data_IF_889741875882
#
_entry.id   IF_889741875882
#
_cell.length_a   1.000
_cell.length_b   1.000
_cell.length_c   1.000
_cell.angle_alpha   90.00
_cell.angle_beta   90.00
_cell.angle_gamma   90.00
#
_symmetry.space_group_name_H-M   'P 1'
#
loop_
_entity.id
_entity.type
_entity.pdbx_description
1 polymer ?
#
# COMPACT_ATOMS: atom_id res chain seq x y z
N UNK A 1 67.87 -53.25 -3.15
CA UNK A 1 68.80 -54.26 -3.92
C UNK A 1 67.98 -55.21 -4.68
N UNK A 2 68.00 -55.69 -5.46
CA UNK A 2 67.26 -56.74 -6.24
C UNK A 2 67.80 -58.15 -5.80
N UNK A 3 66.80 -59.34 -6.26
CA UNK A 3 66.40 -59.33 -7.47
C UNK A 3 65.18 -60.62 -7.66
N UNK A 4 64.90 -60.36 -9.07
CA UNK A 4 64.52 -61.80 -9.85
C UNK A 4 63.11 -62.44 -9.73
N UNK A 5 62.63 -63.23 -10.32
CA UNK A 5 62.51 -62.86 -12.01
C UNK A 5 62.11 -64.20 -12.82
N UNK A 6 61.49 -64.84 -13.90
CA UNK A 6 60.65 -65.26 -14.94
C UNK A 6 59.73 -65.85 -14.86
N UNK A 7 59.20 -66.05 -15.26
CA UNK A 7 58.47 -66.41 -16.85
C UNK A 7 57.69 -67.21 -17.20
N UNK A 8 57.19 -66.35 -18.38
CA UNK A 8 56.39 -66.70 -20.09
C UNK A 8 55.60 -68.15 -19.81
N UNK A 9 54.26 -67.89 -20.53
CA UNK A 9 54.00 -68.22 -22.15
C UNK A 9 52.76 -68.14 -21.83
N UNK A 10 52.72 -67.75 -23.74
CA UNK A 10 51.50 -67.38 -24.28
C UNK A 10 50.46 -68.31 -24.69
N UNK A 11 49.23 -68.25 -24.39
CA UNK A 11 48.56 -69.41 -25.41
C UNK A 11 47.00 -68.51 -25.33
N UNK A 12 46.56 -67.80 -26.44
CA UNK A 12 45.15 -67.33 -27.01
C UNK A 12 44.08 -68.15 -27.42
N UNK A 13 43.19 -68.51 -27.11
CA UNK A 13 41.92 -68.13 -27.59
C UNK A 13 40.77 -67.47 -26.38
N UNK A 14 39.43 -66.93 -26.79
CA UNK A 14 38.67 -66.54 -28.01
C UNK A 14 38.65 -64.70 -28.32
N UNK A 15 36.83 -64.71 -28.84
CA UNK A 15 36.32 -63.68 -28.45
C UNK A 15 34.81 -63.80 -28.11
N UNK A 16 34.23 -63.49 -26.97
CA UNK A 16 32.73 -63.54 -26.78
C UNK A 16 32.63 -62.16 -26.53
N UNK A 17 30.84 -61.89 -26.84
CA UNK A 17 30.25 -61.00 -27.36
C UNK A 17 29.61 -59.84 -26.36
N UNK A 18 29.92 -58.92 -26.67
CA UNK A 18 29.06 -57.67 -26.09
C UNK A 18 27.43 -57.88 -25.33
N UNK A 19 27.16 -57.35 -24.23
CA UNK A 19 25.48 -57.44 -23.94
C UNK A 19 24.94 -56.18 -24.75
N UNK A 20 23.92 -56.81 -25.14
CA UNK A 20 22.62 -55.74 -26.16
C UNK A 20 21.93 -54.47 -24.70
N UNK A 21 21.75 -53.64 -25.60
CA UNK A 21 21.52 -52.49 -25.16
C UNK A 21 19.85 -52.45 -24.23
N UNK A 22 19.57 -52.71 -23.29
CA UNK A 22 18.39 -52.34 -23.36
C UNK A 22 17.66 -51.00 -22.89
N UNK A 23 15.92 -50.75 -22.62
CA UNK A 23 15.58 -49.56 -22.88
C UNK A 23 16.00 -48.52 -21.87
N UNK A 24 16.46 -47.09 -21.70
CA UNK A 24 16.42 -46.55 -21.12
C UNK A 24 14.62 -45.83 -20.83
N UNK A 25 13.66 -46.63 -20.90
CA UNK A 25 12.23 -45.35 -20.92
C UNK A 25 11.56 -46.11 -19.77
N UNK A 26 12.04 -47.07 -18.92
CA UNK A 26 11.11 -47.40 -17.50
C UNK A 26 11.82 -46.97 -16.73
N UNK A 27 13.20 -46.23 -16.39
CA UNK A 27 13.69 -45.36 -15.24
C UNK A 27 12.70 -44.22 -15.10
N UNK A 28 12.54 -43.25 -16.16
CA UNK A 28 11.89 -42.40 -15.77
C UNK A 28 10.93 -41.93 -15.17
N UNK A 29 10.35 -43.06 -15.63
CA UNK A 29 8.80 -43.60 -15.34
C UNK A 29 8.84 -43.86 -13.40
N UNK A 30 9.57 -44.38 -13.10
CA UNK A 30 10.11 -44.62 -11.66
C UNK A 30 10.33 -43.57 -11.22
N UNK A 31 10.92 -42.71 -11.10
CA UNK A 31 11.38 -41.20 -10.53
C UNK A 31 10.21 -40.47 -11.04
N UNK A 32 9.70 -39.90 -11.57
CA UNK A 32 8.09 -39.32 -11.78
C UNK A 32 7.20 -39.78 -10.78
N UNK A 33 6.93 -41.32 -10.86
CA UNK A 33 6.02 -41.90 -9.96
C UNK A 33 6.74 -41.28 -7.92
N UNK A 34 8.15 -41.73 -8.20
CA UNK A 34 8.26 -41.21 -6.86
C UNK A 34 8.26 -39.55 -6.31
N UNK A 35 8.48 -38.69 -7.29
CA UNK A 35 8.47 -36.94 -7.61
C UNK A 35 6.88 -36.91 -7.10
N UNK A 36 5.84 -37.50 -8.17
CA UNK A 36 4.54 -37.40 -7.67
C UNK A 36 4.15 -37.67 -6.27
N UNK A 37 4.35 -39.18 -5.69
CA UNK A 37 4.18 -39.41 -4.20
C UNK A 37 4.53 -38.44 -3.30
N UNK A 38 5.67 -38.27 -3.39
CA UNK A 38 6.36 -37.11 -2.15
C UNK A 38 5.63 -35.70 -2.67
N UNK A 39 5.52 -35.01 -3.86
CA UNK A 39 5.21 -33.79 -3.70
C UNK A 39 3.59 -33.78 -3.45
N UNK A 40 2.46 -35.25 -3.84
CA UNK A 40 1.43 -35.64 -3.08
C UNK A 40 1.55 -35.43 -1.34
N UNK A 41 2.41 -36.30 -0.92
CA UNK A 41 2.40 -36.37 0.94
C UNK A 41 2.42 -35.18 1.47
N UNK A 42 3.31 -34.19 0.69
CA UNK A 42 3.92 -32.77 1.06
C UNK A 42 2.43 -31.75 1.37
N UNK A 43 1.58 -31.57 0.25
CA UNK A 43 0.38 -31.50 -0.07
C UNK A 43 -0.52 -31.49 1.04
N UNK A 44 -0.58 -32.58 1.46
CA UNK A 44 -1.38 -33.51 1.85
C UNK A 44 -1.16 -32.59 3.45
N UNK A 45 0.42 -32.93 4.23
CA UNK A 45 1.06 -32.08 5.70
C UNK A 45 0.72 -30.60 5.74
N UNK A 46 0.88 -29.74 4.18
CA UNK A 46 0.45 -28.60 4.89
C UNK A 46 -0.82 -27.96 4.71
N UNK A 47 -2.16 -28.85 3.91
CA UNK A 47 -3.32 -28.54 4.34
C UNK A 47 -4.05 -29.40 5.69
N UNK A 48 -3.17 -30.10 6.22
CA UNK A 48 -3.63 -30.87 7.49
C UNK A 48 -3.08 -29.52 8.24
N UNK A 49 -1.68 -28.64 8.46
CA UNK A 49 -1.33 -27.88 9.34
C UNK A 49 -2.23 -26.55 9.00
N UNK A 50 -2.79 -26.36 7.93
CA UNK A 50 -3.43 -24.88 7.56
C UNK A 50 -5.01 -25.29 8.07
N UNK A 51 -5.76 -26.48 7.87
CA UNK A 51 -6.77 -27.18 8.83
C UNK A 51 -6.38 -26.48 10.31
N UNK A 52 -5.90 -27.63 11.29
CA UNK A 52 -5.25 -27.53 12.46
C UNK A 52 -5.05 -25.79 12.67
N UNK A 53 -4.71 -24.81 11.91
CA UNK A 53 -4.63 -22.94 11.93
C UNK A 53 -5.44 -22.64 12.17
N UNK A 54 -6.32 -22.99 11.03
CA UNK A 54 -8.04 -22.55 10.87
C UNK A 54 -8.93 -22.82 11.93
N UNK A 55 -8.85 -23.76 13.25
CA UNK A 55 -9.61 -24.81 13.64
C UNK A 55 -8.94 -23.93 14.94
N UNK A 56 -7.53 -23.29 15.37
CA UNK A 56 -7.76 -22.42 16.73
C UNK A 56 -7.72 -20.80 16.42
N UNK A 57 -8.06 -20.52 15.02
CA UNK A 57 -8.01 -19.30 14.77
C UNK A 57 -9.68 -18.84 15.19
N UNK A 58 -10.52 -19.79 14.63
CA UNK A 58 -12.01 -19.84 14.83
C UNK A 58 -12.38 -19.88 15.95
N UNK A 59 -11.63 -20.85 17.17
CA UNK A 59 -11.84 -21.18 18.60
C UNK A 59 -11.44 -19.90 19.27
N UNK A 60 -10.56 -19.33 18.81
CA UNK A 60 -9.62 -17.85 19.27
C UNK A 60 -10.87 -16.80 18.97
N UNK A 61 -11.38 -16.75 17.95
CA UNK A 61 -12.23 -15.47 17.45
C UNK A 61 -13.54 -15.91 18.58
N UNK A 62 -14.28 -17.19 18.78
CA UNK A 62 -15.07 -17.16 19.34
C UNK A 62 -14.96 -17.33 20.88
N UNK A 63 -13.66 -17.44 21.30
CA UNK A 63 -13.36 -17.04 22.94
C UNK A 63 -13.43 -15.55 23.16
N UNK A 64 -13.26 -14.77 21.95
CA UNK A 64 -13.39 -13.32 21.69
C UNK A 64 -14.93 -12.61 22.13
N UNK A 65 -15.57 -13.48 20.92
CA UNK A 65 -16.96 -12.98 21.03
C UNK A 65 -17.18 -13.31 22.58
N UNK A 66 -17.15 -13.93 23.32
CA UNK A 66 -17.70 -14.87 24.73
C UNK A 66 -17.44 -13.81 25.67
N UNK A 67 -16.45 -13.11 25.40
CA UNK A 67 -15.44 -11.85 26.46
C UNK A 67 -16.14 -10.80 26.01
N UNK A 68 -16.62 -10.44 25.03
CA UNK A 68 -17.43 -9.45 24.32
C UNK A 68 -18.79 -9.61 24.71
N UNK A 69 -19.59 -10.47 24.87
CA UNK A 69 -20.97 -10.56 25.39
C UNK A 69 -20.88 -10.58 26.70
N UNK A 70 -20.26 -11.18 27.86
CA UNK A 70 -20.25 -11.40 29.09
C UNK A 70 -19.84 -9.80 29.41
N UNK A 71 -18.70 -8.99 28.90
CA UNK A 71 -18.58 -7.79 29.35
C UNK A 71 -19.91 -6.76 28.80
N UNK A 72 -20.50 -7.00 27.69
CA UNK A 72 -21.83 -6.13 27.48
C UNK A 72 -23.13 -6.80 28.68
N UNK A 73 -23.07 -7.37 28.95
CA UNK A 73 -24.06 -8.63 30.13
C UNK A 73 -23.91 -7.63 31.20
N UNK A 74 -22.54 -7.42 31.45
CA UNK A 74 -22.49 -6.74 32.88
C UNK A 74 -22.27 -5.58 32.92
N UNK A 75 -22.22 -4.91 31.67
CA UNK A 75 -22.35 -3.37 31.94
C UNK A 75 -23.79 -2.83 31.27
N UNK A 76 -24.63 -3.92 30.67
CA UNK A 76 -26.36 -4.05 30.78
C UNK A 76 -27.08 -3.57 31.97
N UNK A 77 -26.34 -4.50 33.54
CA UNK A 77 -27.39 -4.78 34.58
C UNK A 77 -27.17 -3.19 35.14
N UNK A 78 -26.19 -2.47 35.22
CA UNK A 78 -26.30 -1.07 36.35
C UNK A 78 -26.80 -0.15 35.38
N UNK A 79 -27.58 -0.20 34.18
CA UNK A 79 -28.30 1.10 33.47
C UNK A 79 -29.89 0.91 33.30
N UNK A 80 -30.57 0.25 34.30
CA UNK A 80 -32.03 0.33 34.45
C UNK A 80 -32.48 1.85 35.48
N UNK A 81 -32.17 2.36 35.11
CA UNK A 81 -33.08 3.98 35.49
C UNK A 81 -33.37 5.25 34.64
N UNK A 82 -33.91 5.05 33.89
CA UNK A 82 -34.30 6.11 33.14
C UNK A 82 -35.13 6.04 31.70
N UNK A 83 -36.55 6.09 31.78
CA UNK A 83 -37.11 5.69 30.42
C UNK A 83 -37.47 7.23 29.68
N UNK A 84 -37.26 7.38 28.73
CA UNK A 84 -38.29 7.57 27.64
C UNK A 84 -37.52 7.51 26.01
N UNK A 85 -37.90 7.28 25.09
CA UNK A 85 -38.26 7.18 23.63
C UNK A 85 -37.34 8.06 22.75
N UNK A 86 -36.32 7.00 22.08
CA UNK A 86 -35.69 7.45 20.71
C UNK A 86 -36.63 8.35 19.71
N UNK A 87 -36.45 9.60 19.39
CA UNK A 87 -37.08 9.92 18.57
C UNK A 87 -36.22 9.74 16.81
N UNK A 88 -36.43 9.10 15.59
CA UNK A 88 -35.85 9.09 14.23
C UNK A 88 -35.06 10.32 13.77
N UNK A 89 -33.68 10.21 13.29
CA UNK A 89 -32.63 10.84 13.09
C UNK A 89 -33.27 11.95 12.43
N UNK A 90 -34.23 11.95 11.40
CA UNK A 90 -35.19 12.91 10.32
C UNK A 90 -35.16 14.31 11.62
N UNK A 91 -36.19 13.97 12.48
CA UNK A 91 -36.22 15.45 13.41
C UNK A 91 -35.05 15.72 14.17
N UNK A 92 -33.95 15.61 14.16
CA UNK A 92 -32.58 16.26 14.55
C UNK A 92 -31.78 16.78 13.33
N UNK A 93 -32.34 16.58 12.25
CA UNK A 93 -31.89 17.05 10.93
C UNK A 93 -32.98 18.47 10.76
N UNK A 94 -34.16 18.50 10.82
CA UNK A 94 -34.98 19.45 11.14
C UNK A 94 -34.91 20.31 11.84
N UNK A 95 -34.84 20.20 13.23
CA UNK A 95 -34.16 21.23 14.63
C UNK A 95 -32.87 21.94 14.30
N UNK A 96 -31.72 21.23 13.56
CA UNK A 96 -30.43 21.74 13.34
C UNK A 96 -30.99 23.17 12.17
N UNK A 97 -31.68 22.47 11.35
CA UNK A 97 -31.61 23.34 10.57
C UNK A 97 -32.44 24.88 11.21
N UNK A 98 -33.55 24.26 12.27
CA UNK A 98 -34.34 25.77 12.64
C UNK A 98 -33.10 26.73 13.22
N UNK A 99 -32.18 25.97 14.45
CA UNK A 99 -31.15 26.52 15.10
C UNK A 99 -30.36 27.19 14.43
N UNK A 100 -29.69 26.81 13.43
CA UNK A 100 -29.04 27.39 12.22
C UNK A 100 -29.53 28.99 11.57
N UNK A 101 -30.94 28.89 11.14
CA UNK A 101 -31.54 29.58 10.35
C UNK A 101 -31.76 30.64 11.55
N UNK A 102 -32.67 30.43 12.85
CA UNK A 102 -32.82 31.49 14.20
C UNK A 102 -31.12 32.13 14.03
N UNK A 103 -30.20 31.56 14.42
CA UNK A 103 -28.75 32.36 15.33
C UNK A 103 -28.56 33.26 13.78
N UNK A 104 -28.53 33.11 12.33
CA UNK A 104 -28.47 33.80 11.64
C UNK A 104 -29.51 34.73 11.47
N UNK A 105 -30.26 35.02 12.00
CA UNK A 105 -31.44 35.90 11.51
C UNK A 105 -31.46 36.77 12.71
N UNK A 106 -30.86 36.20 14.28
CA UNK A 106 -31.22 37.43 15.32
C UNK A 106 -29.34 38.14 14.81
N UNK A 107 -28.16 37.46 14.14
CA UNK A 107 -27.36 38.00 13.84
C UNK A 107 -27.48 38.94 12.70
N UNK A 108 -28.04 39.48 12.04
CA UNK A 108 -28.51 39.68 10.43
C UNK A 108 -29.47 41.16 10.60
N UNK A 109 -30.67 40.82 11.55
CA UNK A 109 -31.60 41.62 11.53
C UNK A 109 -32.84 41.20 10.30
N UNK A 110 -32.32 40.33 9.35
CA UNK A 110 -33.32 39.41 8.47
C UNK A 110 -34.23 38.68 9.14
N UNK A 111 -35.80 39.09 8.55
CA UNK A 111 -36.28 37.47 8.90
C UNK A 111 -36.23 36.38 8.58
N UNK A 112 -36.43 35.54 9.14
CA UNK A 112 -36.29 34.00 8.87
C UNK A 112 -36.18 33.35 7.28
N UNK A 113 -37.73 33.71 6.75
CA UNK A 113 -37.24 33.62 5.39
C UNK A 113 -36.63 34.01 4.47
N UNK A 114 -36.11 35.77 4.53
CA UNK A 114 -34.81 36.24 3.98
C UNK A 114 -33.38 35.52 3.94
N UNK A 115 -32.93 34.83 5.44
CA UNK A 115 -32.39 34.30 5.39
C UNK A 115 -32.10 32.62 4.79
N UNK A 116 -33.17 32.30 4.90
CA UNK A 116 -33.74 31.03 4.03
C UNK A 116 -33.50 31.27 2.81
N UNK A 117 -33.65 32.37 1.91
CA UNK A 117 -33.77 32.64 0.33
C UNK A 117 -32.46 33.11 0.22
N UNK A 118 -31.33 33.76 0.96
CA UNK A 118 -29.97 33.85 0.77
C UNK A 118 -29.42 32.70 1.23
N UNK A 119 -29.03 31.64 2.08
CA UNK A 119 -29.22 30.06 1.63
C UNK A 119 -29.10 29.45 0.36
N UNK A 120 -30.48 29.95 -0.02
CA UNK A 120 -30.91 29.33 -1.53
C UNK A 120 -30.23 29.81 -2.46
N UNK A 121 -30.13 31.72 -2.34
CA UNK A 121 -29.32 31.47 -3.30
C UNK A 121 -27.63 31.44 -3.51
N UNK A 122 -27.08 31.41 -2.51
CA UNK A 122 -25.71 31.03 -2.31
C UNK A 122 -25.57 29.60 -3.15
N UNK A 123 -26.19 28.72 -2.18
CA UNK A 123 -26.32 27.38 -3.53
C UNK A 123 -26.31 27.76 -4.85
N UNK A 124 -27.62 28.39 -5.39
CA UNK A 124 -27.59 28.56 -6.49
C UNK A 124 -26.54 29.10 -7.02
N UNK A 125 -26.04 29.93 -6.76
CA UNK A 125 -24.54 30.34 -7.18
C UNK A 125 -23.45 29.91 -6.81
N UNK A 126 -22.92 29.10 -6.34
CA UNK A 126 -22.58 28.02 -6.02
C UNK A 126 -22.51 26.83 -7.19
N UNK A 127 -23.77 25.87 -6.92
CA UNK A 127 -23.85 25.34 -8.03
C UNK A 127 -23.60 25.98 -9.80
N UNK A 128 -23.96 26.95 -9.72
CA UNK A 128 -23.73 27.29 -11.13
C UNK A 128 -22.49 27.86 -11.53
N UNK A 129 -21.84 27.81 -10.43
CA UNK A 129 -20.62 28.33 -10.49
C UNK A 129 -19.70 26.56 -10.60
N UNK A 130 -19.99 25.57 -10.21
CA UNK A 130 -19.88 24.48 -10.02
C UNK A 130 -19.88 23.74 -11.75
N UNK A 131 -21.30 24.16 -12.08
CA UNK A 131 -21.79 23.58 -13.22
C UNK A 131 -21.44 24.15 -14.60
N UNK A 132 -20.87 25.53 -14.31
CA UNK A 132 -20.10 26.48 -15.56
C UNK A 132 -18.37 25.91 -15.72
N UNK A 133 -18.09 25.73 -14.14
CA UNK A 133 -16.60 25.40 -14.47
C UNK A 133 -16.55 23.53 -15.15
N UNK A 134 -17.27 22.53 -14.99
CA UNK A 134 -17.59 21.42 -15.35
C UNK A 134 -18.05 21.86 -16.93
N UNK A 135 -18.87 22.65 -17.67
CA UNK A 135 -19.33 22.59 -18.32
C UNK A 135 -18.05 23.12 -19.52
N UNK A 136 -17.20 24.47 -18.62
CA UNK A 136 -15.66 24.50 -19.41
C UNK A 136 -14.72 23.82 -19.78
N UNK A 137 -14.75 22.65 -18.91
CA UNK A 137 -14.01 21.77 -18.74
C UNK A 137 -14.09 20.77 -19.28
N UNK A 138 -15.73 20.44 -19.73
CA UNK A 138 -16.03 19.43 -20.44
C UNK A 138 -15.98 20.03 -22.12
N UNK A 139 -16.06 21.32 -22.21
CA UNK A 139 -15.92 21.94 -24.04
C UNK A 139 -14.22 22.46 -23.83
N UNK A 140 -13.33 22.07 -23.20
CA UNK A 140 -12.28 22.05 -23.81
C UNK A 140 -11.93 20.77 -23.87
N UNK A 141 -12.84 19.70 -24.01
CA UNK A 141 -12.30 18.26 -24.28
C UNK A 141 -13.00 17.92 -25.67
N UNK A 142 -13.35 18.89 -26.16
CA UNK A 142 -15.04 18.35 -27.30
C UNK A 142 -14.39 18.51 -28.78
N UNK A 143 -12.77 19.34 -28.85
CA UNK A 143 -12.03 19.84 -30.44
C UNK A 143 -11.24 19.14 -30.40
N UNK A 144 -11.32 17.67 -30.47
CA UNK A 144 -10.06 17.34 -31.58
C UNK A 144 -10.17 15.66 -31.40
N UNK A 145 -11.35 15.84 -32.88
CA UNK A 145 -11.74 14.39 -33.85
C UNK A 145 -11.81 15.00 -35.09
N UNK A 146 -11.42 14.60 -35.93
CA UNK A 146 -11.48 15.15 -37.43
C UNK A 146 -10.29 14.15 -38.27
N UNK A 147 -10.83 13.47 -38.93
CA UNK A 147 -10.41 12.37 -40.24
C UNK A 147 -9.61 11.34 -40.57
N UNK A 148 -9.65 10.55 -41.55
CA UNK A 148 -8.58 9.56 -42.14
C UNK A 148 -8.45 8.50 -41.15
N UNK A 149 -9.14 7.37 -41.85
CA UNK A 149 -9.92 6.76 -43.19
C UNK A 149 -8.29 5.94 -44.04
N UNK A 150 -8.53 4.67 -43.89
CA UNK A 150 -8.07 4.19 -44.94
C UNK A 150 -7.20 2.73 -44.29
N UNK A 151 -7.89 1.08 -44.64
CA UNK A 151 -7.47 0.00 -44.16
C UNK A 151 -6.58 -0.37 -44.82
N UNK A 152 -5.71 -1.38 -44.65
CA UNK A 152 -4.84 -2.35 -45.25
C UNK A 152 -5.40 -3.72 -44.86
N UNK A 153 -5.37 -4.90 -45.55
CA UNK A 153 -5.93 -6.24 -45.13
C UNK A 153 -3.98 -6.84 -45.77
N UNK A 154 -3.57 -7.83 -45.25
CA UNK A 154 -2.49 -8.48 -46.03
C UNK A 154 -2.63 -10.30 -45.00
N UNK A 155 -3.62 -10.96 -45.44
CA UNK A 155 -3.17 -12.55 -44.83
C UNK A 155 -2.47 -12.94 -45.68
N UNK A 156 -1.03 -13.25 -45.11
CA UNK A 156 0.44 -14.24 -45.01
C UNK A 156 1.05 -13.60 -44.47
N UNK A 157 2.01 -14.22 -43.53
CA UNK A 157 2.34 -15.57 -43.94
C UNK A 157 2.80 -16.30 -42.56
N UNK A 158 2.38 -17.54 -42.66
CA UNK A 158 2.50 -19.16 -41.81
C UNK A 158 3.86 -19.57 -41.93
N UNK A 159 5.14 -19.22 -41.69
CA UNK A 159 6.30 -19.84 -41.99
C UNK A 159 7.08 -19.60 -41.00
N UNK A 160 7.22 -19.09 -39.96
CA UNK A 160 8.93 -18.91 -39.22
C UNK A 160 9.18 -19.07 -37.87
N UNK A 161 8.47 -20.64 -37.57
CA UNK A 161 8.28 -20.94 -36.33
C UNK A 161 9.49 -21.86 -35.60
N UNK A 162 10.81 -21.46 -36.86
CA UNK A 162 11.81 -22.64 -36.22
C UNK A 162 13.46 -21.99 -36.34
N UNK A 163 13.74 -21.09 -36.17
CA UNK A 163 15.19 -20.32 -37.03
C UNK A 163 15.39 -18.94 -36.12
N UNK A 164 15.16 -18.80 -34.54
CA UNK A 164 15.35 -17.89 -33.69
C UNK A 164 15.10 -18.70 -32.55
N UNK A 165 15.78 -19.82 -31.94
CA UNK A 165 16.26 -20.40 -30.71
C UNK A 165 17.73 -19.49 -30.44
N UNK A 166 18.28 -19.39 -31.13
CA UNK A 166 20.10 -18.90 -31.14
C UNK A 166 20.59 -17.89 -31.17
N UNK A 167 20.05 -17.03 -31.22
CA UNK A 167 20.62 -15.07 -31.28
C UNK A 167 20.36 -14.31 -29.82
N UNK A 168 19.76 -14.85 -28.89
CA UNK A 168 18.90 -14.46 -27.81
C UNK A 168 20.14 -14.59 -26.67
N UNK A 169 21.44 -14.36 -26.64
CA UNK A 169 22.33 -13.89 -25.76
C UNK A 169 22.98 -13.43 -26.59
N UNK A 170 23.31 -11.96 -25.80
CA UNK A 170 24.56 -11.07 -25.49
C UNK A 170 25.38 -11.39 -24.56
N UNK A 171 26.80 -11.71 -24.00
CA UNK A 171 27.14 -12.45 -23.18
C UNK A 171 27.63 -11.83 -22.16
N UNK A 172 26.93 -11.88 -20.69
CA UNK A 172 27.05 -11.81 -19.42
C UNK A 172 28.60 -11.63 -18.69
N UNK A 173 29.41 -11.72 -19.71
CA UNK A 173 30.87 -11.41 -18.87
C UNK A 173 31.62 -10.39 -19.47
N UNK A 174 30.93 -9.68 -20.88
CA UNK A 174 31.43 -8.17 -20.87
C UNK A 174 30.67 -6.68 -20.03
N UNK A 175 29.65 -7.41 -19.20
CA UNK A 175 29.01 -6.05 -18.84
C UNK A 175 29.46 -5.99 -17.54
N UNK A 176 30.21 -6.92 -16.85
CA UNK A 176 30.95 -6.67 -15.85
C UNK A 176 32.23 -6.12 -15.65
N UNK A 177 32.84 -6.04 -16.48
CA UNK A 177 34.56 -4.66 -16.61
C UNK A 177 34.26 -3.64 -17.12
N UNK A 178 32.75 -3.38 -17.27
CA UNK A 178 32.85 -1.58 -17.57
C UNK A 178 31.60 -0.83 -16.86
N UNK A 179 31.40 -1.85 -15.05
CA UNK A 179 30.89 -1.32 -14.23
C UNK A 179 31.74 -1.09 -13.05
N UNK A 180 33.06 -1.07 -13.42
CA UNK A 180 33.90 -0.32 -12.29
C UNK A 180 34.57 0.83 -12.62
N UNK A 181 34.18 1.90 -13.68
CA UNK A 181 34.96 3.18 -13.98
C UNK A 181 34.05 4.40 -14.29
N UNK A 182 32.73 4.97 -13.14
CA UNK A 182 32.18 6.30 -13.70
C UNK A 182 30.65 6.14 -13.22
N UNK A 183 30.13 6.28 -12.08
CA UNK A 183 29.21 7.21 -11.65
C UNK A 183 28.95 7.34 -10.08
N UNK A 184 30.47 8.57 -9.87
CA UNK A 184 30.39 9.73 -9.37
C UNK A 184 28.93 10.91 -9.23
N UNK A 185 28.43 11.38 -8.77
CA UNK A 185 26.97 11.85 -9.33
C UNK A 185 25.86 11.38 -9.73
N UNK A 186 24.95 10.34 -8.59
CA UNK A 186 23.50 10.36 -8.20
C UNK A 186 23.29 9.79 -7.04
N UNK A 187 23.95 10.21 -5.98
CA UNK A 187 23.45 9.56 -4.44
C UNK A 187 22.27 10.44 -3.86
N UNK A 188 20.89 10.11 -4.33
CA UNK A 188 19.91 10.58 -3.31
C UNK A 188 19.98 11.16 -1.92
N UNK A 189 20.39 12.06 -1.78
CA UNK A 189 21.04 12.94 -0.52
C UNK A 189 19.52 12.33 0.62
N UNK A 190 19.82 11.13 1.57
CA UNK A 190 18.67 11.04 2.69
C UNK A 190 18.60 12.53 3.15
N UNK A 191 17.29 13.01 2.87
CA UNK A 191 16.92 14.32 3.73
C UNK A 191 17.21 14.02 4.97
N UNK A 192 17.82 15.25 5.53
CA UNK A 192 17.92 15.19 6.95
C UNK A 192 16.96 15.98 7.33
N UNK A 193 16.14 16.05 8.53
CA UNK A 193 14.84 16.14 8.69
C UNK A 193 15.02 17.52 10.02
N UNK A 194 16.60 16.93 10.43
CA UNK A 194 16.64 18.01 11.78
C UNK A 194 16.76 17.06 12.91
N UNK A 195 16.77 17.28 14.04
CA UNK A 195 17.50 16.58 15.32
C UNK A 195 16.15 17.66 16.73
N UNK A 196 15.65 16.95 17.45
CA UNK A 196 14.86 17.78 18.51
C UNK A 196 15.62 17.35 19.99
N UNK A 197 15.83 18.01 20.82
CA UNK A 197 15.92 18.00 22.48
C UNK A 197 14.86 17.98 23.24
N UNK A 198 14.75 16.96 24.13
CA UNK A 198 13.17 17.18 25.12
C UNK A 198 14.09 16.75 26.33
N UNK A 199 13.38 16.87 27.43
CA UNK A 199 13.56 16.09 29.03
C UNK A 199 12.25 15.63 29.60
N UNK A 200 12.33 14.55 29.53
CA UNK A 200 11.37 13.91 30.58
C UNK A 200 11.89 13.74 32.01
N UNK A 201 10.25 13.95 32.45
CA UNK A 201 10.47 13.41 34.34
C UNK A 201 9.14 12.99 34.94
N UNK A 202 9.07 11.95 35.67
CA UNK A 202 8.15 11.21 35.79
C UNK A 202 8.33 11.44 37.13
N UNK A 203 6.82 12.18 37.63
CA UNK A 203 6.23 12.01 39.32
C UNK A 203 5.52 11.14 39.87
N UNK A 204 5.80 10.13 40.51
CA UNK A 204 5.36 8.75 41.33
C UNK A 204 4.19 9.42 42.43
N UNK A 205 4.83 10.68 43.07
CA UNK A 205 3.66 11.13 44.25
C UNK A 205 2.69 11.62 43.53
N UNK A 206 2.39 12.14 42.21
CA UNK A 206 1.15 12.59 41.74
C UNK A 206 1.00 11.45 40.30
N UNK A 207 1.19 10.23 40.11
CA UNK A 207 1.23 9.93 38.40
C UNK A 207 1.17 11.00 37.49
N UNK A 208 2.17 11.62 37.01
CA UNK A 208 1.96 12.32 36.03
C UNK A 208 3.83 12.81 35.48
N UNK A 209 3.43 12.82 33.82
CA UNK A 209 4.72 12.66 33.57
C UNK A 209 4.73 14.25 32.55
N UNK A 210 5.51 14.79 33.27
CA UNK A 210 6.57 16.03 32.97
C UNK A 210 7.33 15.95 31.29
N UNK A 211 6.91 16.49 30.61
CA UNK A 211 7.70 16.54 28.94
C UNK A 211 8.13 18.09 29.04
N UNK A 212 9.27 17.92 28.59
CA UNK A 212 9.63 19.52 28.21
C UNK A 212 10.49 19.70 26.56
N UNK A 213 9.57 20.33 25.88
CA UNK A 213 10.03 20.38 24.79
C UNK A 213 11.37 21.69 24.77
N UNK A 214 12.40 21.33 24.60
CA UNK A 214 13.75 22.46 24.82
C UNK A 214 13.90 22.84 23.57
N UNK A 215 14.63 22.37 22.59
CA UNK A 215 15.37 23.21 21.20
C UNK A 215 14.85 22.07 19.69
N UNK A 216 14.73 22.02 18.79
CA UNK A 216 15.31 21.84 17.69
C UNK A 216 16.35 22.69 17.12
N UNK A 217 17.38 21.49 16.34
CA UNK A 217 18.15 22.18 14.99
C UNK A 217 17.88 21.12 13.81
N UNK A 218 18.93 22.03 12.85
CA UNK A 218 18.61 21.95 11.38
C UNK A 218 17.69 21.08 10.43
N UNK A 219 16.60 21.75 11.24
CA UNK A 219 15.07 22.01 10.38
C UNK A 219 15.28 22.07 8.90
N UNK A 220 14.42 21.31 7.93
CA UNK A 220 14.02 21.37 6.74
C UNK A 220 13.12 23.47 6.81
N UNK A 221 13.92 23.90 5.90
CA UNK A 221 13.19 25.13 5.22
C UNK A 221 11.57 25.00 4.20
N UNK A 222 10.77 25.05 4.95
CA UNK A 222 9.78 24.75 3.91
C UNK A 222 8.85 26.21 3.23
N UNK A 223 8.97 27.16 4.29
CA UNK A 223 8.49 28.25 3.49
C UNK A 223 9.69 28.77 2.19
N UNK A 224 8.59 29.76 1.82
CA UNK A 224 9.28 30.02 0.06
C UNK A 224 10.47 31.06 0.34
N UNK A 225 10.66 31.55 2.05
CA UNK A 225 11.69 32.33 2.40
C UNK A 225 13.01 32.18 3.02
N UNK A 226 13.15 30.15 2.63
CA UNK A 226 14.18 29.40 2.97
C UNK A 226 14.43 29.79 4.45
N UNK A 227 12.91 29.49 4.84
CA UNK A 227 12.79 29.26 6.65
C UNK A 227 11.53 28.22 6.51
N UNK A 228 11.23 27.86 8.50
CA UNK A 228 9.74 27.50 8.37
C UNK A 228 9.48 28.33 9.69
N UNK A 229 8.33 28.25 10.05
CA UNK A 229 7.69 28.89 11.04
C UNK A 229 7.24 27.51 11.95
N UNK A 230 8.37 26.92 12.53
CA UNK A 230 8.07 25.56 13.06
C UNK A 230 7.32 25.60 14.78
N UNK A 231 6.69 24.79 14.93
CA UNK A 231 5.77 23.98 16.33
C UNK A 231 5.87 22.35 16.69
N UNK A 232 5.72 22.26 17.75
CA UNK A 232 5.60 20.62 17.88
C UNK A 232 4.10 20.33 18.84
N UNK A 233 3.75 19.39 18.12
CA UNK A 233 2.90 18.46 18.79
C UNK A 233 3.43 17.68 19.68
N UNK A 234 2.65 17.85 20.94
CA UNK A 234 3.26 16.49 21.76
C UNK A 234 1.63 15.88 22.45
N UNK A 235 1.96 14.33 22.19
CA UNK A 235 0.22 13.57 22.67
C UNK A 235 1.24 12.09 22.45
N UNK A 236 0.16 11.06 23.47
CA UNK A 236 0.66 9.64 23.25
C UNK A 236 -0.24 9.09 22.85
N UNK A 237 0.43 7.95 22.10
CA UNK A 237 -0.32 7.11 21.54
C UNK A 237 -0.66 5.76 22.67
N UNK A 238 -1.51 5.04 22.56
CA UNK A 238 -3.01 4.84 21.66
C UNK A 238 -4.02 6.16 22.02
N UNK A 239 -3.82 7.33 22.59
CA UNK A 239 -4.45 8.04 23.63
C UNK A 239 -4.52 9.85 22.45
N UNK A 240 -4.71 9.47 21.24
CA UNK A 240 -4.47 10.48 20.80
C UNK A 240 -5.43 11.59 21.10
N UNK A 241 -6.16 11.99 21.69
CA UNK A 241 -7.05 13.13 22.66
C UNK A 241 -6.65 13.73 23.34
N UNK A 242 -5.31 13.39 24.20
CA UNK A 242 -4.93 14.67 24.88
C UNK A 242 -3.48 14.59 24.19
N UNK A 243 -3.89 15.96 22.96
CA UNK A 243 -2.23 16.43 22.86
C UNK A 243 -2.16 17.99 23.23
N UNK A 244 -0.77 18.34 23.47
CA UNK A 244 -0.27 19.91 23.67
C UNK A 244 0.47 20.35 22.32
N UNK A 245 1.27 21.37 22.30
CA UNK A 245 1.61 22.30 21.47
C UNK A 245 2.11 23.41 21.36
N UNK A 246 3.31 23.72 21.56
CA UNK A 246 3.78 24.53 21.68
C UNK A 246 3.81 25.77 20.93
N UNK A 247 4.25 26.88 21.14
CA UNK A 247 4.07 28.49 20.27
C UNK A 247 4.98 27.82 19.54
N UNK A 248 4.73 28.58 18.20
CA UNK A 248 5.01 28.63 16.82
C UNK A 248 6.11 29.82 17.11
N UNK A 249 7.58 29.49 16.32
CA UNK A 249 8.42 30.06 16.46
C UNK A 249 8.55 30.48 15.14
N UNK A 250 8.64 31.80 14.51
CA UNK A 250 8.83 32.64 12.91
C UNK A 250 10.34 32.50 12.63
N UNK A 251 10.57 31.80 11.60
CA UNK A 251 11.68 31.76 10.17
C UNK A 251 12.66 31.45 11.19
N UNK A 252 12.69 30.19 11.47
CA UNK A 252 13.89 29.62 12.30
C UNK A 252 13.98 28.05 11.60
N UNK A 253 15.20 27.83 11.57
CA UNK A 253 15.47 26.44 11.25
C UNK A 253 15.86 25.63 12.78
N UNK A 254 16.35 26.35 13.73
CA UNK A 254 16.73 25.98 15.02
C UNK A 254 16.11 27.10 16.06
N UNK A 255 14.74 26.32 15.70
CA UNK A 255 13.46 26.90 17.04
C UNK A 255 14.19 26.62 18.68
N UNK A 256 13.96 27.93 19.46
CA UNK A 256 14.02 27.05 21.48
C UNK A 256 13.09 27.22 22.02
N UNK A 257 12.12 26.07 22.06
CA UNK A 257 10.88 26.54 23.01
C UNK A 257 11.04 26.20 24.41
N UNK A 258 11.86 25.68 24.80
CA UNK A 258 11.77 25.66 26.54
C UNK A 258 10.38 25.84 27.27
N UNK A 259 9.57 24.66 26.66
CA UNK A 259 7.87 24.76 26.95
C UNK A 259 7.61 23.26 27.66
N UNK A 260 6.92 23.31 28.98
CA UNK A 260 6.95 22.11 29.81
C UNK A 260 5.58 21.78 29.90
N UNK A 261 4.92 20.50 29.71
CA UNK A 261 3.72 19.47 29.51
C UNK A 261 3.30 18.86 30.65
N UNK A 262 2.69 18.75 30.57
CA UNK A 262 2.15 17.56 31.64
C UNK A 262 1.14 16.88 31.49
N UNK A 263 1.20 15.10 31.44
CA UNK A 263 0.31 14.37 31.07
C UNK A 263 -0.29 14.19 32.28
N UNK A 264 -0.85 14.79 33.46
CA UNK A 264 -1.68 14.22 34.58
C UNK A 264 -2.60 13.11 34.42
N UNK A 265 -2.60 12.20 35.66
CA UNK A 265 -3.42 11.32 35.55
C UNK A 265 -2.63 9.92 34.56
N UNK A 266 -1.59 9.60 34.67
CA UNK A 266 -1.05 8.44 34.03
C UNK A 266 0.22 7.57 34.91
N UNK A 267 -0.68 6.61 35.32
CA UNK A 267 0.01 5.51 36.04
C UNK A 267 0.98 5.08 35.66
N UNK A 268 2.07 4.67 36.56
CA UNK A 268 3.53 4.20 36.00
C UNK A 268 3.15 2.62 35.28
N UNK A 269 2.21 2.00 35.17
CA UNK A 269 1.61 0.64 34.55
C UNK A 269 1.32 0.87 33.44
N UNK A 270 0.40 2.09 33.43
CA UNK A 270 -0.05 2.23 32.19
C UNK A 270 0.78 3.34 31.11
N UNK A 271 1.65 4.19 31.62
CA UNK A 271 3.05 4.44 31.13
C UNK A 271 3.49 3.70 30.22
N UNK A 272 4.24 2.50 31.12
CA UNK A 272 4.68 1.43 30.35
C UNK A 272 4.51 0.91 28.85
N UNK A 273 2.70 0.70 28.92
CA UNK A 273 2.19 0.90 27.91
C UNK A 273 2.02 1.89 26.54
N UNK A 274 2.87 3.40 26.89
CA UNK A 274 2.20 4.00 25.98
C UNK A 274 3.48 4.70 24.48
N UNK A 275 3.26 5.27 24.34
CA UNK A 275 4.40 5.72 22.85
C UNK A 275 4.32 7.15 23.22
N UNK A 276 5.07 7.71 23.63
CA UNK A 276 4.94 9.75 23.54
C UNK A 276 6.03 9.99 22.24
N UNK A 277 4.80 10.67 21.63
CA UNK A 277 5.28 11.37 19.71
C UNK A 277 5.85 12.82 20.21
N UNK A 278 6.07 13.51 19.60
CA UNK A 278 6.88 14.66 19.32
C UNK A 278 6.42 14.49 17.54
N UNK A 279 5.27 15.33 17.37
CA UNK A 279 5.49 15.59 15.99
C UNK A 279 5.87 16.97 15.77
N UNK A 280 6.65 17.51 14.92
CA UNK A 280 7.20 18.78 14.38
C UNK A 280 6.60 19.42 13.02
N UNK A 281 5.91 20.25 12.91
CA UNK A 281 5.21 21.33 12.02
C UNK A 281 5.81 22.50 11.42
N UNK A 282 5.37 22.65 10.51
CA UNK A 282 5.79 24.02 9.60
C UNK A 282 4.23 24.65 10.15
N UNK A 283 3.77 25.84 10.11
CA UNK A 283 2.93 26.90 9.94
C UNK A 283 2.60 28.09 9.44
N UNK A 284 1.63 27.41 8.37
CA UNK A 284 0.68 27.90 7.28
C UNK A 284 -0.01 28.64 7.90
N UNK A 285 -0.11 29.89 7.55
CA UNK A 285 -1.28 30.84 7.79
C UNK A 285 -2.68 30.81 6.81
N UNK A 286 -2.25 30.26 5.25
CA UNK A 286 -3.28 30.37 4.21
C UNK A 286 -3.20 28.98 3.68
N UNK A 287 -2.48 27.45 4.20
CA UNK A 287 -2.63 26.51 3.70
C UNK A 287 -2.17 25.44 5.17
N UNK A 288 -2.79 24.20 4.72
CA UNK A 288 -2.53 23.15 5.52
C UNK A 288 -0.97 23.24 6.23
N UNK A 289 -0.23 23.44 7.19
CA UNK A 289 0.68 23.00 7.91
C UNK A 289 1.55 21.58 7.47
N UNK A 290 2.60 21.62 6.82
CA UNK A 290 3.39 20.86 6.82
C UNK A 290 3.85 20.17 7.99
N UNK A 291 4.23 18.86 7.94
CA UNK A 291 4.56 18.19 8.83
C UNK A 291 5.83 17.40 8.59
N UNK A 292 6.83 18.29 8.94
CA UNK A 292 8.51 18.46 9.41
C UNK A 292 9.42 16.87 9.00
N UNK A 293 8.79 16.34 10.63
CA UNK A 293 9.21 15.10 11.30
C UNK A 293 8.09 14.81 12.23
N UNK A 294 8.70 13.39 12.90
CA UNK A 294 8.36 13.33 14.20
C UNK A 294 9.31 12.32 14.58
N UNK A 295 9.39 12.33 16.39
CA UNK A 295 10.21 11.47 17.07
C UNK A 295 8.62 10.59 17.46
N UNK A 296 8.99 9.33 17.82
CA UNK A 296 8.38 8.18 18.65
C UNK A 296 9.30 7.06 20.03
N UNK A 297 9.02 7.99 20.97
CA UNK A 297 9.56 7.70 22.38
C UNK A 297 8.93 6.41 22.79
N UNK A 298 8.85 4.92 22.82
CA UNK A 298 8.45 3.83 23.76
C UNK A 298 8.64 4.35 25.25
N UNK A 299 7.64 4.79 25.90
CA UNK A 299 7.49 4.71 27.16
C UNK A 299 8.32 3.54 28.61
N UNK A 300 7.89 2.48 27.73
CA UNK A 300 9.24 1.14 28.14
C UNK A 300 10.11 1.29 27.69
N UNK A 301 10.72 1.72 26.99
CA UNK A 301 12.27 2.02 26.08
C UNK A 301 13.28 2.61 27.40
N UNK A 302 12.27 3.17 29.01
CA UNK A 302 12.91 4.23 29.06
C UNK A 302 12.73 4.30 30.27
N UNK A 303 13.92 4.61 31.36
CA UNK A 303 13.74 4.61 33.27
C UNK A 303 12.86 5.84 33.44
N UNK A 304 11.74 5.83 33.52
CA UNK A 304 10.89 6.91 33.88
C UNK A 304 11.72 7.19 35.16
N UNK A 305 12.00 6.47 36.33
CA UNK A 305 12.54 6.88 37.29
C UNK A 305 14.00 7.68 37.34
N UNK A 306 14.64 8.19 36.58
CA UNK A 306 15.22 8.99 36.33
C UNK A 306 14.56 10.85 35.06
N UNK A 307 15.29 11.41 35.67
CA UNK A 307 15.26 12.26 34.79
C UNK A 307 15.73 12.14 33.50
N UNK A 308 15.28 12.02 32.50
CA UNK A 308 16.19 12.14 30.87
C UNK A 308 16.26 13.08 30.16
N UNK A 309 17.04 13.48 29.47
CA UNK A 309 17.11 15.03 28.80
C UNK A 309 18.08 13.85 27.66
N UNK A 310 17.49 13.96 26.42
CA UNK A 310 18.43 13.51 25.08
C UNK A 310 17.67 14.09 23.60
N UNK A 311 18.43 14.02 22.71
CA UNK A 311 18.77 14.84 21.44
C UNK A 311 18.09 13.44 20.63
N UNK A 312 16.64 13.35 19.56
CA UNK A 312 16.67 12.37 18.85
C UNK A 312 16.75 13.04 17.38
N UNK A 313 16.85 12.43 16.62
CA UNK A 313 16.95 12.72 14.64
C UNK A 313 15.00 12.50 14.82
N UNK A 314 14.89 13.49 13.43
CA UNK A 314 13.57 13.53 13.20
C UNK A 314 13.25 12.11 12.15
N UNK A 315 12.61 11.62 12.03
CA UNK A 315 11.99 10.85 11.06
C UNK A 315 10.50 11.42 10.56
N UNK A 316 11.57 10.85 9.01
CA UNK A 316 10.18 11.44 7.63
C UNK A 316 9.08 10.48 8.01
N UNK A 317 7.72 11.58 8.74
CA UNK A 317 6.19 11.65 8.40
C UNK A 317 6.23 11.02 7.13
N UNK A 318 6.56 10.63 6.08
CA UNK A 318 6.14 10.61 4.62
C UNK A 318 6.96 9.30 4.19
N UNK A 319 8.50 8.88 4.77
CA UNK A 319 9.51 7.59 4.92
C UNK A 319 8.77 6.22 5.40
N UNK A 320 8.50 5.85 6.59
CA UNK A 320 8.20 5.05 7.24
C UNK A 320 6.36 5.23 8.01
N UNK A 321 6.15 5.88 7.81
CA UNK A 321 4.35 5.72 8.54
C UNK A 321 3.43 6.52 8.44
N UNK A 322 3.53 7.71 6.96
CA UNK A 322 2.48 8.86 7.07
C UNK A 322 2.07 8.95 5.48
N UNK A 323 2.74 8.16 4.44
CA UNK A 323 1.55 7.83 3.41
C UNK A 323 1.49 6.89 3.96
N UNK A 324 -0.49 7.15 4.65
CA UNK A 324 -1.60 6.09 4.84
C UNK A 324 -1.22 4.72 3.79
N UNK A 325 -0.79 4.01 4.31
CA UNK A 325 -0.65 2.28 3.58
C UNK A 325 -1.96 2.43 2.93
N UNK A 326 -1.81 2.31 1.78
CA UNK A 326 -3.01 2.06 0.72
C UNK A 326 -3.49 0.63 0.46
N UNK A 327 -2.82 -0.24 1.13
CA UNK A 327 -2.96 -1.70 1.41
C UNK A 327 -1.76 -2.46 -0.07
N UNK A 328 -1.93 -3.36 0.45
CA UNK A 328 -0.94 -4.28 -0.45
C UNK A 328 -2.20 -5.61 -0.92
N UNK A 329 -1.82 -6.17 -2.13
CA UNK A 329 -2.73 -6.59 -2.87
C UNK A 329 -1.68 -8.34 -3.64
N UNK A 330 -2.66 -9.22 -3.37
CA UNK A 330 -1.76 -10.27 -3.76
C UNK A 330 -2.31 -10.79 -5.50
N UNK A 331 -2.03 -10.91 -6.27
CA UNK A 331 -2.50 -11.87 -7.47
C UNK A 331 -1.72 -12.56 -8.46
N UNK A 332 -2.09 -13.75 -9.10
CA UNK A 332 -0.84 -14.30 -10.06
C UNK A 332 -1.43 -14.65 -11.61
N UNK A 333 0.07 -14.06 -11.62
CA UNK A 333 0.16 -13.54 -13.59
C UNK A 333 0.49 -14.94 -14.33
N UNK A 334 0.06 -15.82 -15.19
CA UNK A 334 0.42 -16.51 -16.03
C UNK A 334 0.31 -16.44 -17.73
N UNK A 335 1.64 -16.49 -18.58
CA UNK A 335 1.42 -16.03 -19.87
C UNK A 335 1.54 -17.61 -20.52
N UNK A 336 1.07 -17.44 -21.85
CA UNK A 336 0.92 -18.78 -22.83
C UNK A 336 1.55 -18.18 -23.75
N UNK A 337 2.78 -18.61 -24.56
CA UNK A 337 3.32 -17.53 -25.77
C UNK A 337 2.56 -17.96 -27.00
N UNK A 338 2.22 -19.30 -26.87
CA UNK A 338 1.51 -20.36 -28.05
C UNK A 338 0.36 -19.90 -28.00
N UNK A 339 -0.29 -19.52 -27.09
CA UNK A 339 -2.10 -18.64 -27.27
C UNK A 339 -1.91 -17.68 -27.21
N UNK A 340 -1.23 -16.81 -27.32
CA UNK A 340 -1.05 -15.13 -26.75
C UNK A 340 -1.82 -14.79 -25.69
N UNK A 341 -1.44 -15.83 -24.44
CA UNK A 341 -2.71 -15.55 -23.42
C UNK A 341 -2.24 -15.37 -22.14
N UNK A 342 -2.21 -14.09 -21.54
CA UNK A 342 -2.62 -13.72 -20.13
C UNK A 342 -3.53 -14.06 -19.39
N UNK A 343 -2.84 -14.54 -18.53
CA UNK A 343 -4.37 -15.04 -17.75
C UNK A 343 -3.79 -14.44 -15.95
N UNK A 344 -4.42 -13.60 -15.49
CA UNK A 344 -4.58 -12.86 -14.51
C UNK A 344 -5.37 -13.35 -13.33
N UNK A 345 -4.87 -13.79 -12.16
CA UNK A 345 -5.83 -14.29 -10.89
C UNK A 345 -5.58 -13.33 -9.56
N UNK A 346 -6.82 -13.12 -9.81
CA UNK A 346 -6.61 -11.64 -8.62
C UNK A 346 -7.36 -12.59 -7.08
N UNK A 347 -6.22 -12.46 -6.31
CA UNK A 347 -6.48 -13.69 -5.08
C UNK A 347 -6.99 -12.71 -3.78
N UNK A 348 -6.36 -11.64 -3.36
CA UNK A 348 -6.77 -11.08 -2.00
C UNK A 348 -5.81 -10.29 -1.96
N UNK A 349 -6.32 -9.08 -1.00
CA UNK A 349 -5.90 -7.86 -0.49
C UNK A 349 -5.73 -7.82 0.87
N UNK A 350 -4.78 -6.65 1.27
CA UNK A 350 -5.29 -6.62 2.82
C UNK A 350 -4.73 -5.56 3.39
N UNK A 351 -4.79 -4.53 4.55
CA UNK A 351 -4.70 -3.41 5.17
C UNK A 351 -4.87 -2.50 4.21
N UNK A 352 -5.99 -2.66 3.44
CA UNK A 352 -6.40 -1.28 2.75
C UNK A 352 -7.09 -0.03 3.28
N UNK A 353 -6.62 1.18 2.36
CA UNK A 353 -7.06 1.92 3.29
C UNK A 353 -8.90 2.24 3.12
N UNK A 354 -9.27 2.73 4.35
CA UNK A 354 -10.16 3.25 4.43
C UNK A 354 -11.00 4.54 3.73
N UNK A 355 -12.20 4.43 3.15
CA UNK A 355 -12.61 5.48 2.29
C UNK A 355 -14.20 5.44 2.52
N UNK A 356 -14.96 4.65 3.28
CA UNK A 356 -16.16 4.64 4.19
C UNK A 356 -16.15 5.91 5.11
N UNK A 357 -16.84 6.74 5.12
CA UNK A 357 -17.01 7.39 6.45
C UNK A 357 -16.87 6.45 7.74
N UNK A 358 -18.13 5.31 7.22
CA UNK A 358 -18.06 3.76 8.33
C UNK A 358 -16.81 3.44 8.80
N UNK A 359 -15.72 3.90 8.32
CA UNK A 359 -14.52 3.33 8.79
C UNK A 359 -14.05 1.97 8.25
N UNK A 360 -14.21 1.42 7.23
CA UNK A 360 -14.03 0.42 6.16
C UNK A 360 -14.52 0.64 4.87
N UNK A 361 -14.54 -0.03 4.07
CA UNK A 361 -14.37 0.13 2.23
C UNK A 361 -15.23 -1.17 1.59
N UNK A 362 -15.95 -0.46 0.47
CA UNK A 362 -16.38 -1.89 -0.39
C UNK A 362 -15.87 -2.12 -1.77
N UNK A 363 -14.28 -2.98 -1.43
CA UNK A 363 -13.41 -3.26 -2.45
C UNK A 363 -13.88 -3.74 -3.47
N UNK A 364 -13.01 -3.03 -4.83
CA UNK A 364 -12.90 -4.31 -5.86
C UNK A 364 -12.04 -3.81 -6.64
N UNK A 365 -11.52 -5.00 -7.51
CA UNK A 365 -10.52 -4.55 -8.29
C UNK A 365 -10.61 -4.38 -9.69
N UNK A 366 -10.37 -3.17 -10.62
CA UNK A 366 -9.95 -2.96 -11.96
C UNK A 366 -8.67 -3.60 -12.73
N UNK A 367 -8.64 -4.48 -13.47
CA UNK A 367 -7.83 -4.65 -14.46
C UNK A 367 -7.53 -4.16 -15.83
N UNK A 368 -6.65 -3.35 -15.94
CA UNK A 368 -6.59 -3.06 -17.62
C UNK A 368 -5.46 -3.23 -18.46
N UNK A 369 -5.23 -3.67 -19.52
CA UNK A 369 -4.49 -3.87 -20.21
C UNK A 369 -4.13 -2.08 -21.10
N UNK A 370 -2.71 -1.69 -20.92
CA UNK A 370 -2.24 -0.56 -21.67
C UNK A 370 -1.26 -0.28 -22.42
N UNK A 371 -1.29 0.51 -23.64
CA UNK A 371 -0.26 0.61 -24.76
C UNK A 371 -0.22 1.88 -25.08
N UNK A 372 0.90 2.62 -25.08
CA UNK A 372 0.95 4.17 -25.04
C UNK A 372 0.05 5.19 -24.87
N UNK A 373 -0.39 4.79 -23.16
CA UNK A 373 -1.23 5.60 -22.64
C UNK A 373 -2.57 5.31 -22.72
N UNK A 374 -2.54 4.56 -24.20
CA UNK A 374 -4.29 3.94 -24.18
C UNK A 374 -4.30 2.85 -23.52
N UNK A 375 -6.09 2.45 -22.95
CA UNK A 375 -6.67 1.65 -22.75
C UNK A 375 -6.92 0.70 -23.65
N UNK A 376 -6.45 -0.48 -23.63
CA UNK A 376 -7.10 -1.22 -24.63
C UNK A 376 -7.88 -2.08 -24.03
N UNK A 377 -7.95 -3.31 -23.02
CA UNK A 377 -8.79 -4.27 -22.45
C UNK A 377 -9.19 -4.18 -21.30
N UNK A 378 -10.54 -4.39 -20.57
CA UNK A 378 -10.83 -3.89 -18.89
C UNK A 378 -11.32 -5.11 -18.58
N UNK A 379 -11.16 -5.58 -17.31
CA UNK A 379 -11.81 -5.97 -16.67
C UNK A 379 -12.39 -5.81 -15.09
N UNK A 380 -12.82 -6.73 -14.15
CA UNK A 380 -13.39 -5.96 -12.64
C UNK A 380 -13.95 -7.27 -12.11
N UNK A 381 -13.51 -7.43 -10.87
CA UNK A 381 -13.81 -8.23 -9.82
C UNK A 381 -15.31 -8.08 -9.55
N UNK A 382 -15.90 -8.87 -8.93
CA UNK A 382 -16.61 -8.88 -8.10
C UNK A 382 -16.60 -7.91 -6.70
N UNK A 383 -17.18 -7.30 -5.88
CA UNK A 383 -17.33 -6.29 -5.14
C UNK A 383 -17.32 -6.79 -3.57
N UNK A 384 -16.43 -7.14 -2.84
CA UNK A 384 -16.63 -7.26 -1.53
C UNK A 384 -16.69 -6.13 -0.62
N UNK A 385 -17.74 -6.47 0.43
CA UNK A 385 -18.96 -5.64 0.71
C UNK A 385 -18.12 -4.87 2.41
N UNK A 386 -17.91 -3.94 3.23
CA UNK A 386 -17.13 -3.55 4.28
C UNK A 386 -15.96 -4.62 5.13
N UNK A 387 -15.21 -4.35 4.46
CA UNK A 387 -13.84 -5.17 4.32
C UNK A 387 -12.72 -4.78 3.98
N UNK A 388 -11.73 -4.06 4.78
CA UNK A 388 -10.17 -3.71 4.19
C UNK A 388 -8.93 -5.35 3.44
N UNK A 389 -9.25 -6.32 4.23
CA UNK A 389 -8.95 -7.73 3.48
C UNK A 389 -9.72 -8.30 2.72
N UNK A 390 -10.38 -7.76 1.42
CA UNK A 390 -10.82 -8.64 0.74
C UNK A 390 -10.56 -10.11 -0.10
N UNK A 391 -10.57 -11.17 -0.02
CA UNK A 391 -10.95 -12.40 -0.88
C UNK A 391 -11.82 -12.75 -1.37
N UNK A 392 -11.17 -12.78 -2.82
CA UNK A 392 -11.68 -12.46 -4.18
C UNK A 392 -11.50 -13.85 -5.17
N UNK A 393 -9.98 -14.66 -5.42
CA UNK A 393 -10.41 -15.87 -6.09
C UNK A 393 -10.42 -15.33 -7.63
N UNK A 394 -10.17 -14.91 -8.31
CA UNK A 394 -11.17 -14.26 -9.18
C UNK A 394 -9.94 -14.54 -10.83
N UNK A 395 -10.28 -15.22 -11.79
CA UNK A 395 -9.52 -15.44 -12.45
C UNK A 395 -10.05 -14.59 -14.71
N UNK A 396 -8.88 -14.05 -15.03
CA UNK A 396 -9.22 -13.31 -16.36
C UNK A 396 -8.05 -13.27 -16.61
N UNK A 397 -8.51 -13.98 -17.84
CA UNK A 397 -8.19 -14.15 -19.41
C UNK A 397 -8.17 -13.01 -20.04
N UNK A 398 -6.78 -12.54 -20.96
CA UNK A 398 -6.38 -11.67 -22.11
C UNK A 398 -5.82 -11.92 -23.26
N UNK A 399 -5.76 -12.26 -24.31
CA UNK A 399 -5.04 -12.16 -25.66
C UNK A 399 -4.19 -11.39 -25.48
N UNK A 400 -3.14 -11.60 -25.68
CA UNK A 400 -1.93 -10.28 -25.88
C UNK A 400 -0.58 -11.51 -27.04
N UNK A 401 -0.75 -11.14 -27.85
CA UNK A 401 0.06 -11.85 -28.68
C UNK A 401 1.69 -11.60 -28.31
N UNK A 402 2.58 -12.68 -28.29
CA UNK A 402 4.10 -12.37 -27.79
C UNK A 402 4.78 -11.01 -28.47
N UNK A 403 4.39 -10.54 -29.55
CA UNK A 403 5.03 -9.55 -30.46
C UNK A 403 4.34 -8.48 -29.84
N UNK A 404 3.59 -8.27 -28.42
CA UNK A 404 3.52 -7.21 -28.26
C UNK A 404 3.10 -6.97 -26.71
N UNK A 405 3.68 -8.47 -26.30
CA UNK A 405 3.94 -8.70 -24.19
C UNK A 405 4.84 -7.81 -23.59
N UNK A 406 5.80 -7.22 -24.21
CA UNK A 406 6.96 -6.40 -24.35
C UNK A 406 6.25 -4.65 -24.43
N UNK A 407 5.36 -4.54 -25.01
CA UNK A 407 4.81 -3.17 -24.90
C UNK A 407 3.76 -2.86 -24.48
N UNK A 408 3.20 -3.85 -23.80
CA UNK A 408 1.82 -3.53 -22.86
C UNK A 408 2.47 -3.23 -21.39
N UNK A 409 1.20 -2.87 -20.66
CA UNK A 409 1.43 -2.70 -19.45
C UNK A 409 0.41 -3.40 -18.83
N UNK A 410 0.07 -3.96 -17.82
CA UNK A 410 -0.99 -4.27 -16.50
C UNK A 410 -1.56 -3.01 -15.46
N UNK A 411 -2.37 -2.89 -15.56
CA UNK A 411 -2.85 -2.15 -14.54
C UNK A 411 -3.57 -2.96 -13.76
N UNK A 412 -3.40 -2.56 -12.14
CA UNK A 412 -4.48 -3.24 -11.40
C UNK A 412 -4.60 -2.16 -10.37
N UNK A 413 -6.31 -1.88 -10.32
CA UNK A 413 -6.27 -0.60 -9.30
C UNK A 413 -7.32 -1.28 -8.38
N UNK A 414 -6.97 -1.06 -6.96
CA UNK A 414 -8.27 -1.83 -6.06
C UNK A 414 -9.16 -0.10 -5.99
N UNK A 415 -10.27 -0.14 -5.78
CA UNK A 415 -11.84 0.46 -6.45
C UNK A 415 -12.44 0.15 -5.03
N UNK A 416 -12.75 1.75 -4.12
CA UNK A 416 -13.70 1.44 -3.07
C UNK A 416 -15.22 1.89 -3.99
N UNK A 417 -16.05 1.22 -3.81
CA UNK A 417 -17.51 1.22 -4.67
C UNK A 417 -18.81 2.06 -3.84
N UNK A 418 -18.47 3.26 -3.90
CA UNK A 418 -19.99 4.31 -3.31
C UNK A 418 -21.06 3.51 -3.89
N UNK A 419 -22.15 3.19 -3.29
CA UNK A 419 -23.64 3.40 -3.48
C UNK A 419 -23.92 4.65 -4.21
N UNK A 420 -23.19 5.86 -3.33
CA UNK A 420 -23.52 7.30 -3.84
C UNK A 420 -22.64 8.16 -4.00
N UNK A 421 -22.23 8.24 -5.55
CA UNK A 421 -21.00 9.18 -5.67
C UNK A 421 -20.23 8.73 -6.73
N UNK A 422 -18.81 8.93 -6.36
CA UNK A 422 -18.02 7.85 -7.52
C UNK A 422 -16.71 7.44 -7.10
N UNK A 423 -17.15 5.95 -7.33
CA UNK A 423 -16.50 5.18 -7.13
C UNK A 423 -14.84 5.06 -7.06
N UNK A 424 -13.61 5.65 -5.87
CA UNK A 424 -12.44 6.30 -5.64
C UNK A 424 -11.59 5.45 -5.86
N UNK A 425 -10.39 5.28 -6.38
CA UNK A 425 -9.47 4.55 -6.37
C UNK A 425 -8.61 4.51 -5.22
N UNK A 426 -8.62 3.13 -4.33
CA UNK A 426 -8.10 3.28 -2.97
C UNK A 426 -6.34 3.36 -3.19
N UNK A 427 -6.05 2.52 -4.47
CA UNK A 427 -4.65 2.53 -4.67
C UNK A 427 -4.14 1.45 -6.32
N UNK A 428 -3.02 1.97 -6.75
CA UNK A 428 -2.53 1.26 -7.75
C UNK A 428 -1.14 0.26 -7.87
N UNK A 429 -1.45 -0.58 -8.37
CA UNK A 429 0.07 -1.01 -9.28
C UNK A 429 0.18 -1.62 -10.84
N UNK A 430 1.61 -1.21 -11.62
CA UNK A 430 1.53 -0.98 -12.57
C UNK A 430 2.55 -2.10 -13.16
N UNK A 431 2.32 -2.73 -13.91
CA UNK A 431 3.16 -3.87 -14.39
C UNK A 431 3.93 -3.65 -15.72
N UNK A 432 4.69 -4.57 -16.28
CA UNK A 432 5.10 -4.80 -17.29
C UNK A 432 6.67 -4.21 -17.60
N UNK A 433 7.16 -4.36 -19.05
CA UNK A 433 8.60 -4.28 -19.06
C UNK A 433 9.32 -2.73 -18.71
N UNK A 434 8.81 -2.09 -18.62
CA UNK A 434 9.02 -0.52 -18.56
C UNK A 434 8.80 -0.73 -16.63
N UNK A 435 8.20 -1.33 -15.98
CA UNK A 435 8.45 -1.07 -14.43
C UNK A 435 9.57 -1.00 -13.89
N UNK A 436 9.34 -0.53 -12.54
CA UNK A 436 10.79 -1.71 -11.49
C UNK A 436 10.46 -1.75 -10.61
N UNK A 437 11.45 -2.13 -9.73
CA UNK A 437 10.94 -2.95 -8.40
C UNK A 437 10.61 -3.93 -8.99
N UNK A 438 9.38 -4.67 -7.42
CA UNK A 438 8.79 -5.47 -7.41
C UNK A 438 8.02 -5.73 -8.60
N UNK A 439 7.43 -5.02 -9.13
CA UNK A 439 6.33 -5.02 -10.60
C UNK A 439 7.10 -5.73 -11.67
N UNK A 440 8.25 -5.05 -11.55
CA UNK A 440 9.42 -5.21 -12.82
C UNK A 440 9.35 -7.07 -12.67
N UNK A 441 10.02 -7.12 -11.89
CA UNK A 441 10.08 -8.57 -11.15
C UNK A 441 9.22 -9.70 -11.65
N UNK A 442 8.09 -9.67 -10.64
CA UNK A 442 6.94 -10.13 -11.35
C UNK A 442 6.87 -10.79 -12.91
N UNK A 443 6.44 -8.96 -13.52
CA UNK A 443 6.45 -9.41 -14.94
C UNK A 443 7.71 -10.42 -15.53
N UNK A 444 8.86 -10.05 -15.12
CA UNK A 444 9.92 -10.86 -15.84
C UNK A 444 9.63 -12.27 -15.02
N UNK A 445 9.63 -13.07 -13.87
CA UNK A 445 9.55 -14.06 -13.54
C UNK A 445 8.61 -14.61 -14.11
N UNK A 446 7.40 -14.22 -14.84
CA UNK A 446 5.78 -14.41 -15.53
C UNK A 446 6.37 -14.93 -16.89
N UNK A 447 7.77 -14.10 -17.46
CA UNK A 447 8.14 -14.39 -19.18
C UNK A 447 9.09 -15.61 -18.97
N UNK A 448 9.74 -15.50 -18.12
CA UNK A 448 11.01 -16.68 -18.04
C UNK A 448 10.05 -17.67 -17.77
N UNK A 449 8.92 -18.03 -16.66
CA UNK A 449 8.51 -18.84 -16.04
C UNK A 449 7.16 -19.37 -17.39
N UNK A 450 7.36 -19.89 -18.51
CA UNK A 450 6.35 -19.73 -19.58
C UNK A 450 5.11 -20.69 -18.93
N UNK A 451 3.67 -20.88 -18.99
CA UNK A 451 2.71 -21.54 -18.82
C UNK A 451 2.84 -21.88 -17.49
N UNK A 452 3.66 -21.23 -16.21
CA UNK A 452 3.42 -21.32 -14.69
C UNK A 452 2.72 -20.42 -14.47
N UNK A 453 1.81 -20.04 -13.76
CA UNK A 453 1.13 -19.12 -12.80
C UNK A 453 2.46 -18.77 -11.75
N UNK A 454 2.73 -17.45 -11.67
CA UNK A 454 3.57 -16.65 -10.09
C UNK A 454 3.08 -16.01 -9.73
N UNK A 455 2.45 -16.19 -8.47
CA UNK A 455 1.60 -15.41 -7.39
C UNK A 455 2.83 -14.61 -6.85
N UNK A 456 2.40 -13.12 -6.49
CA UNK A 456 3.07 -12.54 -5.27
C UNK A 456 2.62 -11.18 -5.14
N UNK A 457 2.90 -10.48 -3.84
CA UNK A 457 2.24 -9.26 -3.37
C UNK A 457 2.96 -7.93 -4.15
N UNK A 458 2.26 -7.32 -4.49
CA UNK A 458 2.28 -6.04 -4.14
C UNK A 458 1.86 -4.87 -3.32
N UNK A 459 2.54 -3.94 -2.94
CA UNK A 459 2.57 -2.40 -2.60
C UNK A 459 1.27 -1.66 -2.93
N UNK A 460 0.46 -1.26 -2.85
CA UNK A 460 -0.49 -0.18 -3.56
C UNK A 460 -0.14 1.46 -3.52
N UNK A 461 0.43 1.72 -4.82
CA UNK A 461 1.05 2.78 -4.96
C UNK A 461 -0.17 4.19 -5.37
N UNK A 462 0.02 5.44 -5.33
CA UNK A 462 -1.34 6.01 -5.02
C UNK A 462 -1.59 6.02 -6.48
N UNK A 463 -2.72 6.66 -6.86
CA UNK A 463 -3.21 6.16 -8.00
C UNK A 463 -3.20 7.57 -9.06
N UNK A 464 -3.20 8.72 -8.36
CA UNK A 464 -2.60 9.72 -9.23
C UNK A 464 -1.09 10.18 -9.50
N UNK A 465 0.01 10.00 -8.80
CA UNK A 465 1.16 9.31 -8.74
C UNK A 465 1.74 8.80 -10.06
N UNK A 466 0.61 7.35 -10.15
CA UNK A 466 0.63 6.28 -11.03
C UNK A 466 -0.14 6.90 -12.38
N UNK A 467 -0.74 7.73 -12.22
CA UNK A 467 -1.71 8.28 -13.74
C UNK A 467 -0.47 9.10 -14.55
N UNK A 468 0.69 9.92 -13.71
CA UNK A 468 1.89 10.65 -14.44
C UNK A 468 2.48 9.17 -14.88
N UNK A 469 3.14 8.37 -14.13
CA UNK A 469 3.88 7.35 -15.23
C UNK A 469 3.00 6.71 -16.26
N UNK A 470 1.53 6.68 -16.36
CA UNK A 470 0.95 5.99 -17.38
C UNK A 470 0.70 7.49 -18.25
N UNK A 471 0.64 8.84 -18.54
CA UNK A 471 0.62 9.65 -18.93
C UNK A 471 2.53 9.84 -19.94
N UNK A 472 3.30 9.43 -19.21
CA UNK A 472 4.48 9.54 -19.67
C UNK A 472 4.85 8.32 -20.72
N UNK A 473 4.65 7.40 -20.22
CA UNK A 473 4.80 6.10 -21.34
C UNK A 473 4.06 6.36 -22.73
N UNK A 474 4.17 7.72 -23.74
CA UNK A 474 3.74 7.12 -24.97
C UNK A 474 4.44 7.12 -25.92
#
# INVERSE_FOLDING_TARGET
>A
MPPNAKSETDAKPEAEPAPASEPAADLESVDQKLEETHHSKFREVDRQEQEVLAEKAAEAASQRIAQVESTTRSATTEAQESTTTAVPVIKKIEHVGEVVTEVIAERTGLPTWGVVAIIILVFLVVFGIIFFCVRRFLKKRRTKDGKGKKGVDMKSVQLLGSAYKEKVQPDMEELTENAEEGDEEDKQSEQKLGRLNFKLEYDFNSNSLAVTVIQAEELPALDMGGTSDPYVKVYLLPDKKKKFETKVHRKTLSPVFNETFTFKSLPYADAMNKTLVFAIFDFDRFSKHDQIGEVKVPLCTIDLAQTIEEWRDLVSVEGEGGQEKLGDICFSLRYVPTAGKLTVVILEAKNLKKMDVGGLSDPYVKIAIMQNGKRLKKKKTSIKKCTLNPYYNESFSFEVPFEQIQKICLVVTVVDYDRIGTSEPIGRCILGCMGTGTELRHWSDMLASPRRPIAQWHTLKDPEETDEILKNMK
#
